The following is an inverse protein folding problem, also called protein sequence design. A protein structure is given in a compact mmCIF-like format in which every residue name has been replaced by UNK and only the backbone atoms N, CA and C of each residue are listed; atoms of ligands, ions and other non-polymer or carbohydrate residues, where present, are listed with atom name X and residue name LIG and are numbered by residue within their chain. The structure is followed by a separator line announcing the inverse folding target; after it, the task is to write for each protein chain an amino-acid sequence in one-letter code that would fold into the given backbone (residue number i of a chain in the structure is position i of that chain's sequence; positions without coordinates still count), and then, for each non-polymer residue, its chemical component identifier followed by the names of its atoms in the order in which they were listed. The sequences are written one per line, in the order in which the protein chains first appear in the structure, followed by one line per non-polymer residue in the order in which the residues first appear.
data_IF_470741236396
#
_entry.id   IF_470741236396
#
_cell.length_a   1.000
_cell.length_b   1.000
_cell.length_c   1.000
_cell.angle_alpha   90.00
_cell.angle_beta   90.00
_cell.angle_gamma   90.00
#
_symmetry.space_group_name_H-M   'P 1'
#
loop_
_entity.id
_entity.type
_entity.pdbx_description
1 polymer ?
#
# COMPACT_ATOMS: atom_id res chain seq x y z
N UNK A 1 3.10 -19.51 -2.59
CA UNK A 1 3.44 -18.27 -3.09
C UNK A 1 3.37 -17.24 -1.70
N UNK A 2 4.19 -18.14 -0.41
CA UNK A 2 3.10 -17.07 0.26
C UNK A 2 4.50 -17.76 1.88
N UNK A 3 5.64 -17.03 0.91
CA UNK A 3 6.90 -17.94 1.50
C UNK A 3 7.96 -17.01 1.79
N UNK A 4 7.76 -16.35 3.34
CA UNK A 4 8.39 -15.15 3.83
C UNK A 4 7.42 -13.72 3.96
N UNK A 5 6.62 -14.15 4.60
CA UNK A 5 6.44 -12.89 5.74
C UNK A 5 7.88 -12.80 6.74
N UNK A 6 8.98 -12.18 5.97
CA UNK A 6 9.75 -11.34 6.94
C UNK A 6 8.32 -10.12 8.05
N UNK A 7 8.29 -10.73 9.05
CA UNK A 7 7.56 -10.00 9.92
C UNK A 7 7.92 -8.40 9.58
N UNK A 8 7.21 -7.71 9.08
CA UNK A 8 7.86 -5.99 8.42
C UNK A 8 8.22 -5.21 9.84
N UNK A 9 7.25 -6.00 10.49
CA UNK A 9 6.92 -4.80 12.20
C UNK A 9 8.13 -5.76 12.91
N UNK A 10 8.90 -6.70 12.47
CA UNK A 10 10.09 -7.29 13.44
C UNK A 10 11.32 -6.88 12.83
N UNK A 11 11.39 -6.00 11.69
CA UNK A 11 12.04 -5.41 10.82
C UNK A 11 12.61 -3.74 11.51
N UNK A 12 11.35 -3.32 11.43
CA UNK A 12 11.23 -1.61 12.25
C UNK A 12 11.84 -1.97 13.91
N UNK A 13 11.10 -2.53 14.19
CA UNK A 13 11.41 -2.90 15.79
C UNK A 13 12.89 -3.24 15.89
N UNK A 14 13.54 -3.87 15.08
CA UNK A 14 14.94 -4.25 15.29
C UNK A 14 15.68 -3.66 14.66
N UNK A 15 15.68 -2.77 13.43
CA UNK A 15 16.79 -2.33 12.88
C UNK A 15 16.36 -0.73 12.35
N UNK A 16 15.44 -0.15 12.74
CA UNK A 16 14.53 1.21 12.39
C UNK A 16 14.64 1.70 13.59
N UNK A 17 15.67 1.67 15.02
CA UNK A 17 15.58 1.76 15.84
C UNK A 17 15.88 3.56 15.93
N UNK A 18 15.72 4.71 16.83
CA UNK A 18 16.17 6.09 16.25
C UNK A 18 16.41 6.78 14.81
N UNK A 19 15.39 6.05 14.15
CA UNK A 19 14.91 6.45 12.47
C UNK A 19 13.68 7.42 12.95
N UNK A 20 13.25 8.13 12.38
CA UNK A 20 11.78 8.60 11.85
C UNK A 20 10.94 7.46 10.95
N UNK A 21 11.39 6.00 11.01
CA UNK A 21 10.65 5.12 10.30
C UNK A 21 9.57 4.42 11.57
N UNK A 22 9.64 4.60 12.56
CA UNK A 22 9.05 4.29 14.14
C UNK A 22 8.49 5.35 14.81
N UNK A 23 7.65 6.16 14.57
CA UNK A 23 6.67 7.66 15.16
C UNK A 23 7.29 7.15 16.79
N UNK A 24 7.81 8.48 17.97
CA UNK A 24 7.55 7.98 19.03
C UNK A 24 6.00 8.08 19.35
N UNK A 25 5.59 6.52 20.15
CA UNK A 25 4.91 5.98 20.79
C UNK A 25 4.15 7.09 22.07
N UNK A 26 4.59 7.73 22.77
CA UNK A 26 3.87 8.33 23.23
C UNK A 26 4.12 9.81 23.81
N UNK A 27 3.19 10.58 24.22
CA UNK A 27 3.89 12.61 24.40
C UNK A 27 4.84 12.16 25.48
N UNK A 28 5.40 13.26 25.72
CA UNK A 28 6.58 13.92 26.93
C UNK A 28 5.68 13.74 28.18
N UNK A 29 5.99 12.53 28.75
CA UNK A 29 5.76 12.40 30.24
C UNK A 29 4.51 11.76 30.47
N UNK A 30 4.01 11.11 29.16
CA UNK A 30 2.62 10.71 28.99
C UNK A 30 2.66 8.87 29.01
N UNK A 31 3.91 8.21 28.97
CA UNK A 31 4.79 6.85 29.06
C UNK A 31 3.40 6.16 29.50
N UNK A 32 2.90 5.04 29.37
CA UNK A 32 1.80 4.22 29.76
C UNK A 32 0.52 4.56 30.00
N UNK A 33 0.30 5.82 30.09
CA UNK A 33 -0.88 6.58 29.87
C UNK A 33 -2.20 6.26 28.48
N UNK A 34 -3.44 5.70 29.45
CA UNK A 34 -4.02 5.87 28.31
C UNK A 34 -4.85 7.04 27.45
N UNK A 35 -4.87 6.94 26.12
CA UNK A 35 -4.58 7.64 25.53
C UNK A 35 -3.56 9.69 25.69
N UNK A 36 -2.59 8.33 26.24
CA UNK A 36 -0.73 9.61 26.13
C UNK A 36 -0.03 9.53 24.57
N UNK A 37 -0.55 8.19 23.81
CA UNK A 37 -0.63 8.24 22.82
C UNK A 37 0.19 9.40 21.78
N UNK A 38 0.82 9.83 20.93
CA UNK A 38 0.80 10.70 19.90
C UNK A 38 0.00 10.38 18.72
N UNK A 39 -0.24 11.11 17.84
CA UNK A 39 -1.24 11.31 16.74
C UNK A 39 -0.39 10.39 15.60
N UNK A 40 0.56 10.91 15.51
CA UNK A 40 1.51 10.00 14.70
C UNK A 40 1.63 8.70 14.81
N UNK A 41 1.71 8.09 15.60
CA UNK A 41 1.83 6.90 16.02
C UNK A 41 0.48 6.02 15.80
N UNK A 42 -0.36 6.51 16.28
CA UNK A 42 -1.87 6.11 16.00
C UNK A 42 -2.01 5.75 15.26
N UNK A 43 -1.65 6.90 14.12
CA UNK A 43 -1.48 7.04 12.57
C UNK A 43 -0.91 6.25 12.01
N UNK A 44 0.83 5.73 12.52
CA UNK A 44 1.43 4.52 11.78
C UNK A 44 0.48 3.25 12.33
N UNK A 45 0.20 3.13 13.46
CA UNK A 45 -0.14 1.81 13.76
C UNK A 45 -1.39 1.20 12.49
N UNK A 46 -2.47 2.49 12.92
CA UNK A 46 -3.59 1.96 11.79
C UNK A 46 -3.15 1.84 10.56
N UNK A 47 -2.24 2.47 9.40
CA UNK A 47 -1.94 2.34 8.06
C UNK A 47 -1.16 0.90 8.15
N UNK A 48 -0.40 0.66 9.23
CA UNK A 48 0.43 -0.44 9.28
C UNK A 48 -0.28 -1.75 8.67
N UNK A 49 -1.36 -2.23 10.12
CA UNK A 49 -2.39 -2.67 9.76
C UNK A 49 -3.70 -2.51 8.46
N UNK A 50 -4.17 -1.39 8.08
CA UNK A 50 -4.75 -1.67 7.29
C UNK A 50 -4.27 -1.63 6.21
N UNK A 51 -2.73 -1.21 5.43
CA UNK A 51 -2.39 -1.69 4.51
C UNK A 51 -2.50 -3.14 3.94
N UNK A 52 -2.09 -4.36 5.24
CA UNK A 52 -1.94 -5.64 5.34
C UNK A 52 -3.18 -6.43 5.35
N UNK A 53 -3.93 -5.74 6.22
CA UNK A 53 -5.48 -6.63 6.77
C UNK A 53 -6.60 -6.00 5.93
N UNK A 54 -6.69 -4.66 5.51
CA UNK A 54 -7.72 -4.29 4.84
C UNK A 54 -7.23 -3.73 2.82
N UNK A 55 -6.32 -3.21 2.85
CA UNK A 55 -6.72 -3.17 1.45
C UNK A 55 -5.74 -4.28 0.64
N UNK A 56 -4.48 -4.72 0.93
CA UNK A 56 -3.77 -5.52 0.05
C UNK A 56 -4.59 -6.88 -0.26
N UNK A 57 -5.82 -7.31 1.00
CA UNK A 57 -6.31 -8.40 0.14
C UNK A 57 -6.70 -8.01 -0.76
N UNK A 58 -7.61 -6.95 -0.62
CA UNK A 58 -9.18 -6.71 -2.33
C UNK A 58 -7.99 -6.68 -3.55
N UNK A 59 -6.51 -5.78 -3.66
CA UNK A 59 -5.71 -6.15 -4.47
C UNK A 59 -5.21 -7.98 -5.12
N UNK A 60 -5.15 -8.82 -3.90
CA UNK A 60 -4.72 -10.01 -4.17
C UNK A 60 -5.62 -10.60 -4.74
N UNK A 61 -7.02 -10.51 -4.33
CA UNK A 61 -8.09 -10.73 -5.27
C UNK A 61 -8.39 -10.56 -6.60
N UNK A 62 -8.29 -9.30 -6.81
CA UNK A 62 -8.26 -8.39 -8.45
C UNK A 62 -7.02 -9.02 -9.16
N UNK A 63 -5.91 -9.44 -8.65
CA UNK A 63 -4.65 -10.50 -8.99
C UNK A 63 -4.82 -11.68 -9.42
N UNK A 64 -5.90 -12.53 -8.52
CA UNK A 64 -6.66 -13.79 -8.75
C UNK A 64 -7.48 -13.77 -9.58
N UNK A 65 -8.35 -12.84 -9.77
CA UNK A 65 -9.76 -12.76 -11.01
C UNK A 65 -8.90 -12.26 -12.16
N UNK A 66 -7.25 -11.74 -12.22
CA UNK A 66 -6.84 -11.44 -13.16
C UNK A 66 -6.17 -12.80 -14.43
N UNK A 67 -5.98 -13.81 -13.34
CA UNK A 67 -5.92 -15.10 -14.21
C UNK A 67 -7.27 -15.80 -14.65
N UNK A 68 -8.30 -15.28 -14.58
CA UNK A 68 -9.53 -16.08 -15.48
C UNK A 68 -9.48 -15.42 -16.74
N UNK A 69 -8.85 -14.45 -17.25
CA UNK A 69 -8.69 -13.44 -18.41
C UNK A 69 -7.22 -14.14 -19.63
N UNK A 70 -6.37 -14.91 -18.40
CA UNK A 70 -4.71 -15.20 -18.70
C UNK A 70 -5.18 -15.60 -20.18
N UNK A 71 -3.84 -15.54 -20.85
CA UNK A 71 -3.51 -16.27 -22.18
C UNK A 71 -3.19 -17.59 -21.83
N UNK A 72 -2.85 -18.44 -20.87
CA UNK A 72 -2.57 -19.40 -20.25
C UNK A 72 -4.48 -20.50 -20.40
N UNK A 73 -5.93 -19.93 -20.91
CA UNK A 73 -6.61 -20.09 -20.54
C UNK A 73 -7.08 -20.81 -22.27
N UNK A 74 -7.69 -22.11 -22.15
CA UNK A 74 -7.83 -22.41 -23.58
C UNK A 74 -9.46 -21.52 -24.05
N UNK A 75 -8.64 -21.26 -25.27
CA UNK A 75 -9.53 -20.61 -26.47
C UNK A 75 -10.91 -20.15 -26.06
N UNK A 76 -11.36 -21.43 -26.08
CA UNK A 76 -13.03 -22.21 -25.77
C UNK A 76 -13.77 -21.39 -24.50
N UNK A 77 -12.76 -21.62 -23.25
CA UNK A 77 -13.46 -21.35 -21.87
C UNK A 77 -13.36 -20.07 -21.60
N UNK A 78 -12.13 -19.27 -22.33
CA UNK A 78 -12.14 -17.71 -22.41
C UNK A 78 -13.29 -16.85 -21.90
N UNK A 79 -14.04 -16.60 -23.03
CA UNK A 79 -15.55 -15.66 -22.91
C UNK A 79 -16.14 -16.31 -21.88
N UNK A 80 -16.24 -17.69 -21.25
CA UNK A 80 -16.99 -18.18 -19.44
C UNK A 80 -16.41 -17.27 -18.70
N UNK A 81 -15.08 -17.56 -18.27
CA UNK A 81 -14.34 -17.15 -17.24
C UNK A 81 -13.79 -15.72 -17.68
N UNK A 82 -13.97 -15.17 -18.92
CA UNK A 82 -13.58 -13.99 -18.97
C UNK A 82 -15.25 -12.97 -18.18
N UNK A 83 -16.60 -13.51 -19.05
CA UNK A 83 -17.56 -12.99 -17.83
C UNK A 83 -17.61 -12.82 -16.85
N UNK A 84 -16.74 -13.80 -15.93
CA UNK A 84 -17.15 -14.11 -14.67
C UNK A 84 -15.99 -13.28 -14.19
N UNK A 85 -15.13 -13.00 -14.56
CA UNK A 85 -13.95 -12.20 -13.92
C UNK A 85 -14.45 -10.95 -14.33
N UNK A 86 -15.03 -10.21 -15.60
CA UNK A 86 -15.80 -8.92 -15.20
C UNK A 86 -16.81 -8.80 -14.79
N UNK A 87 -17.79 -9.51 -14.43
CA UNK A 87 -18.59 -9.45 -13.28
C UNK A 87 -18.54 -9.17 -12.05
N UNK A 88 -17.21 -9.90 -11.36
CA UNK A 88 -16.84 -9.93 -10.29
C UNK A 88 -16.42 -8.30 -10.07
N UNK A 89 -15.38 -8.45 -11.14
CA UNK A 89 -14.86 -6.83 -11.06
C UNK A 89 -15.76 -5.38 -11.02
N UNK A 90 -17.01 -5.43 -11.65
CA UNK A 90 -17.84 -4.49 -11.79
C UNK A 90 -19.27 -4.26 -10.20
N UNK A 91 -18.96 -5.70 -10.13
CA UNK A 91 -20.14 -5.69 -8.88
C UNK A 91 -19.12 -5.77 -7.08
N UNK A 92 -17.89 -5.64 -7.30
CA UNK A 92 -17.35 -5.72 -6.11
C UNK A 92 -15.92 -4.87 -6.20
N UNK A 93 -15.13 -5.46 -6.92
CA UNK A 93 -13.14 -4.79 -7.29
C UNK A 93 -13.48 -3.46 -7.60
N UNK A 94 -14.29 -2.96 -8.01
CA UNK A 94 -14.05 -1.27 -8.58
C UNK A 94 -15.07 -0.63 -7.55
N UNK A 95 -15.85 -0.66 -6.74
CA UNK A 95 -16.27 -0.27 -5.85
C UNK A 95 -15.23 -0.34 -4.22
N UNK A 96 -15.00 -1.64 -4.21
CA UNK A 96 -13.92 -1.48 -3.14
C UNK A 96 -12.46 -1.02 -3.34
N UNK A 97 -11.82 -0.89 -4.54
CA UNK A 97 -11.20 0.53 -4.87
C UNK A 97 -11.01 1.39 -5.00
N UNK A 98 -12.27 1.82 -5.13
CA UNK A 98 -12.74 3.42 -5.17
C UNK A 98 -12.91 4.00 -3.63
N UNK A 99 -13.48 2.70 -2.52
CA UNK A 99 -13.50 3.13 -1.15
C UNK A 99 -11.98 3.71 -0.70
N UNK A 100 -11.28 2.12 -0.65
CA UNK A 100 -9.53 2.55 -0.62
C UNK A 100 -8.88 3.70 -0.61
N UNK A 101 -9.09 4.05 -2.16
CA UNK A 101 -8.54 5.14 -2.66
C UNK A 101 -9.21 6.60 -2.54
N UNK A 102 -10.53 6.76 -2.35
CA UNK A 102 -11.26 7.83 -1.58
C UNK A 102 -10.86 8.15 -0.47
N UNK A 103 -10.95 6.90 1.09
CA UNK A 103 -10.64 6.92 2.25
C UNK A 103 -9.42 7.54 2.31
N UNK A 104 -8.02 6.97 1.58
CA UNK A 104 -6.67 7.12 1.59
C UNK A 104 -6.32 8.94 1.01
N UNK A 105 -7.07 9.28 0.05
CA UNK A 105 -7.02 10.42 -0.56
C UNK A 105 -7.70 11.45 0.43
N UNK A 106 -8.77 11.45 1.53
CA UNK A 106 -8.88 11.96 2.21
C UNK A 106 -8.38 12.07 3.74
N UNK A 107 -7.86 10.78 3.59
CA UNK A 107 -6.27 10.51 5.09
C UNK A 107 -5.03 11.13 5.25
N UNK A 108 -4.94 11.31 3.48
CA UNK A 108 -3.61 11.93 3.24
C UNK A 108 -4.07 13.77 3.50
N UNK A 109 -4.80 14.29 3.46
CA UNK A 109 -5.31 15.39 3.73
C UNK A 109 -5.49 16.06 5.17
N UNK A 110 -5.34 14.68 5.74
CA UNK A 110 -5.65 15.03 7.13
C UNK A 110 -4.95 15.01 7.74
N UNK A 111 -3.15 14.58 7.34
CA UNK A 111 -2.16 14.69 7.75
C UNK A 111 -1.58 15.85 8.08
N UNK A 112 -0.96 16.21 8.78
CA UNK A 112 -0.08 17.42 9.79
C UNK A 112 0.84 17.82 8.86
N UNK A 113 1.25 16.53 8.06
CA UNK A 113 2.23 16.59 7.28
C UNK A 113 2.45 16.10 5.80
N UNK A 114 3.64 15.71 5.19
CA UNK A 114 3.68 15.72 3.55
C UNK A 114 3.13 13.78 3.47
N UNK A 115 3.37 12.89 4.35
CA UNK A 115 3.08 11.25 4.75
C UNK A 115 1.68 10.99 5.84
N UNK A 116 1.56 9.40 5.12
CA UNK A 116 0.45 9.32 6.01
C UNK A 116 0.21 9.34 8.06
N UNK A 117 1.66 9.51 8.21
CA UNK A 117 1.37 9.69 9.27
C UNK A 117 2.15 11.25 10.23
N UNK A 118 2.87 12.28 9.38
CA UNK A 118 3.10 13.09 10.03
C UNK A 118 4.00 14.15 9.11
N UNK A 119 4.84 14.24 9.42
CA UNK A 119 6.14 15.15 8.65
C UNK A 119 7.03 14.26 7.46
N UNK A 120 7.60 13.19 8.37
CA UNK A 120 8.13 12.41 8.23
C UNK A 120 7.77 10.90 7.75
N UNK A 121 8.73 10.43 6.78
CA UNK A 121 8.67 8.84 6.52
C UNK A 121 8.22 8.28 7.17
N UNK A 122 7.17 7.12 7.18
CA UNK A 122 7.13 6.14 8.27
C UNK A 122 7.45 4.65 7.62
N UNK A 123 7.64 3.57 8.59
CA UNK A 123 7.35 2.16 7.87
C UNK A 123 5.88 2.01 7.72
N UNK A 124 4.42 2.63 7.96
CA UNK A 124 3.64 2.71 7.49
C UNK A 124 3.43 3.12 5.97
N UNK A 125 4.22 4.70 5.45
CA UNK A 125 4.04 4.90 4.33
C UNK A 125 4.74 4.02 3.14
N UNK A 126 6.04 3.05 3.65
CA UNK A 126 6.77 1.94 2.76
C UNK A 126 5.63 1.15 2.98
N UNK A 127 5.03 0.26 3.82
CA UNK A 127 4.16 -0.46 3.33
C UNK A 127 2.69 -0.47 2.63
N UNK A 128 2.06 0.97 2.39
CA UNK A 128 1.26 1.42 2.08
C UNK A 128 1.70 1.47 0.39
N UNK A 129 3.10 1.82 0.01
CA UNK A 129 3.80 2.44 -0.93
C UNK A 129 3.20 1.07 -1.93
N UNK A 130 3.22 -0.26 -1.50
CA UNK A 130 2.88 -1.62 -2.14
C UNK A 130 1.52 -1.76 -2.55
N UNK A 131 0.59 -1.72 -2.20
CA UNK A 131 -0.41 -1.56 -2.40
C UNK A 131 -0.80 -0.49 -3.31
N UNK A 132 -0.72 0.70 -3.24
CA UNK A 132 -0.83 2.11 -4.16
C UNK A 132 -0.23 1.53 -5.61
N UNK A 133 1.18 1.24 -5.62
CA UNK A 133 1.86 0.77 -6.81
C UNK A 133 0.68 -0.32 -7.34
N UNK A 134 0.44 -1.37 -6.81
CA UNK A 134 -0.53 -2.14 -7.66
C UNK A 134 -1.96 -2.10 -7.85
N UNK A 135 -2.45 -1.17 -7.17
CA UNK A 135 -3.72 -0.51 -7.43
C UNK A 135 -3.46 0.73 -8.31
N UNK A 136 -2.64 1.44 -8.86
CA UNK A 136 -2.16 2.29 -9.84
C UNK A 136 -1.90 1.66 -11.34
N UNK A 137 -1.65 0.53 -11.25
CA UNK A 137 -1.60 -0.69 -12.18
C UNK A 137 -2.93 -1.52 -12.69
N UNK A 138 -3.68 -2.03 -11.57
CA UNK A 138 -4.33 -2.94 -11.78
C UNK A 138 -6.47 -2.16 -11.27
N UNK A 139 -5.95 -1.12 -10.97
CA UNK A 139 -7.47 -0.87 -10.64
C UNK A 139 -7.87 0.33 -11.86
N UNK A 140 -7.29 0.54 -13.11
CA UNK A 140 -8.13 1.65 -13.89
C UNK A 140 -8.67 2.47 -13.57
N UNK A 141 -8.90 2.70 -12.32
CA UNK A 141 -9.52 4.08 -11.68
C UNK A 141 -8.69 5.15 -10.82
N UNK A 142 -7.31 4.58 -10.64
CA UNK A 142 -6.81 5.25 -9.23
C UNK A 142 -5.96 6.33 -10.17
N UNK A 143 -6.38 7.45 -11.07
CA UNK A 143 -5.85 8.52 -11.65
C UNK A 143 -5.56 10.36 -11.07
N UNK A 144 -4.75 10.25 -11.56
CA UNK A 144 -4.48 11.78 -10.79
C UNK A 144 -5.96 12.94 -10.84
N UNK A 145 -6.91 12.92 -12.06
CA UNK A 145 -7.76 13.79 -11.77
C UNK A 145 -8.62 13.66 -10.36
N UNK A 146 -8.89 12.33 -10.36
CA UNK A 146 -9.68 11.53 -9.38
C UNK A 146 -9.04 11.77 -7.90
N UNK A 147 -7.44 11.20 -7.84
CA UNK A 147 -6.80 11.17 -6.51
C UNK A 147 -5.55 12.14 -6.50
N UNK A 148 -6.04 13.14 -7.04
CA UNK A 148 -4.54 14.09 -7.15
C UNK A 148 -3.66 13.88 -6.27
N UNK A 149 -3.60 14.41 -4.76
CA UNK A 149 -3.35 14.39 -3.53
C UNK A 149 -2.70 12.89 -2.96
N UNK A 150 -2.91 11.95 -3.28
CA UNK A 150 -2.94 10.44 -3.08
C UNK A 150 -1.95 9.77 -4.31
N UNK A 151 -2.28 10.36 -5.24
CA UNK A 151 -1.31 10.59 -6.17
C UNK A 151 0.37 11.44 -6.17
N UNK A 152 0.03 12.70 -5.73
CA UNK A 152 1.24 13.03 -5.16
C UNK A 152 2.48 12.44 -4.57
N UNK A 153 1.25 12.48 -3.20
CA UNK A 153 1.85 11.31 -2.18
C UNK A 153 2.69 9.57 -2.84
N UNK A 154 1.80 9.18 -3.33
CA UNK A 154 2.88 8.08 -3.99
C UNK A 154 4.23 8.28 -4.81
N UNK A 155 3.82 9.67 -5.97
CA UNK A 155 4.95 9.96 -6.74
C UNK A 155 6.50 10.05 -5.65
N UNK A 156 5.77 10.99 -4.31
CA UNK A 156 6.99 11.24 -3.42
C UNK A 156 7.63 9.88 -2.46
N UNK A 157 6.34 8.98 -2.36
CA UNK A 157 7.61 7.98 -2.18
C UNK A 157 8.32 7.23 -2.79
N UNK A 158 7.96 7.44 -4.80
CA UNK A 158 8.42 6.35 -5.10
C UNK A 158 10.29 7.47 -5.47
N UNK A 159 10.31 8.76 -5.42
CA UNK A 159 11.22 9.67 -5.15
C UNK A 159 12.02 9.44 -3.80
N UNK A 160 11.71 8.88 -3.04
CA UNK A 160 12.33 8.33 -1.92
C UNK A 160 13.67 7.90 -2.40
N UNK A 161 14.95 8.15 -1.47
CA UNK A 161 16.13 8.02 -1.64
C UNK A 161 15.82 6.03 -1.57
N UNK A 162 15.61 5.94 -0.43
CA UNK A 162 15.34 4.52 0.05
C UNK A 162 14.78 3.41 -1.17
N UNK A 163 13.36 4.15 -1.28
CA UNK A 163 12.79 4.09 -2.65
C UNK A 163 14.08 3.11 -4.01
N UNK A 164 14.44 4.52 -4.30
CA UNK A 164 15.41 4.25 -5.00
C UNK A 164 16.58 3.83 -5.22
N UNK A 165 16.91 3.37 -4.19
CA UNK A 165 18.42 2.41 -3.72
C UNK A 165 18.07 0.94 -3.97
N UNK A 166 16.38 0.64 -3.56
CA UNK A 166 15.86 -1.01 -3.28
C UNK A 166 15.41 -1.29 -4.60
N UNK A 167 14.95 0.15 -5.68
CA UNK A 167 14.58 -0.81 -7.03
C UNK A 167 16.57 -0.39 -8.04
N UNK A 168 17.47 -0.58 -7.20
CA UNK A 168 18.70 -0.54 -7.85
C UNK A 168 19.17 -1.39 -7.38
N UNK A 169 18.67 -2.22 -6.18
CA UNK A 169 19.35 -3.13 -5.69
C UNK A 169 18.65 -4.39 -6.75
N UNK A 170 17.35 -4.24 -6.62
CA UNK A 170 16.94 -5.16 -7.23
C UNK A 170 16.74 -5.75 -9.18
N UNK A 171 17.20 -4.47 -9.73
CA UNK A 171 18.03 -4.67 -10.79
C UNK A 171 19.15 -5.06 -11.07
N UNK A 172 20.13 -4.63 -9.80
CA UNK A 172 21.39 -5.12 -10.13
C UNK A 172 21.37 -7.30 -9.81
N UNK A 173 20.20 -7.50 -9.11
CA UNK A 173 20.15 -8.60 -8.56
C UNK A 173 19.49 -10.03 -9.98
N UNK A 174 18.41 -8.91 -10.18
CA UNK A 174 17.45 -9.50 -10.91
C UNK A 174 17.13 -9.03 -12.22
N UNK A 175 18.00 -8.49 -12.88
CA UNK A 175 17.97 -8.02 -14.09
C UNK A 175 17.23 -6.81 -14.32
N UNK A 176 15.43 -6.62 -14.20
CA UNK A 176 14.72 -5.69 -14.41
C UNK A 176 14.02 -5.54 -12.78
N UNK A 177 13.39 -4.26 -12.76
CA UNK A 177 12.46 -3.95 -12.07
C UNK A 177 11.17 -3.88 -12.39
N UNK A 178 10.27 -5.16 -11.94
CA UNK A 178 8.61 -4.82 -12.70
C UNK A 178 7.78 -4.42 -11.28
N UNK A 179 7.07 -3.17 -11.56
CA UNK A 179 6.20 -2.88 -10.30
C UNK A 179 5.14 -4.37 -10.08
N UNK A 180 4.45 -4.39 -8.95
CA UNK A 180 3.53 -5.21 -9.21
C UNK A 180 2.67 -5.10 -9.60
#
# INVERSE_FOLDING_TARGET
MVTHLIDYRYLLDHFAQGTTLVPPRYKPNQEGQVGGETEEWMRYRYYMHYSEGSFMPVLVIGIIMSLLTSPSIPFFLRPITGLVAHKFHSAFLDNEYATHLSFLETQIKTSSGKYLCGDHLTGADIIMSFPLIAAREKSGAFTKERYPELMAYLERLENEKGYKKAVEIVVEREGEFIPI
#
